data_IF_475200520216
#
_entry.id   IF_475200520216
#
_cell.length_a   1.000
_cell.length_b   1.000
_cell.length_c   1.000
_cell.angle_alpha   90.00
_cell.angle_beta   90.00
_cell.angle_gamma   90.00
#
_symmetry.space_group_name_H-M   'P 1'
#
loop_
_entity.id
_entity.type
_entity.pdbx_description
1 polymer ?
#
# COMPACT_ATOMS: atom_id res chain seq x y z
N UNK A 1 -1.93 -39.71 39.08
CA UNK A 1 -1.79 -38.69 37.95
C UNK A 1 -2.39 -37.65 38.23
N UNK A 2 -2.53 -36.68 38.84
CA UNK A 2 -3.05 -35.45 39.18
C UNK A 2 -2.81 -34.38 38.27
N UNK A 3 -1.54 -34.29 37.82
CA UNK A 3 -1.45 -33.03 37.32
C UNK A 3 -2.12 -31.91 36.06
N UNK A 4 -2.83 -32.73 35.59
CA UNK A 4 -3.48 -32.36 34.40
C UNK A 4 -4.85 -32.05 35.06
N UNK A 5 -6.23 -32.33 35.64
CA UNK A 5 -6.76 -32.21 36.79
C UNK A 5 -6.29 -31.45 37.19
N UNK A 6 -5.92 -30.76 37.77
CA UNK A 6 -5.36 -29.66 38.71
C UNK A 6 -5.25 -28.45 37.77
N UNK A 7 -4.55 -28.66 36.34
CA UNK A 7 -4.47 -27.49 35.27
C UNK A 7 -5.92 -27.33 34.77
N UNK A 8 -6.61 -28.25 34.22
CA UNK A 8 -8.28 -27.98 33.76
C UNK A 8 -8.98 -27.04 34.84
N UNK A 9 -8.49 -27.51 36.12
CA UNK A 9 -9.86 -26.92 37.43
C UNK A 9 -9.33 -25.72 37.62
N UNK A 10 -7.99 -25.24 37.48
CA UNK A 10 -7.63 -23.60 37.33
C UNK A 10 -8.08 -23.12 36.31
N UNK A 11 -9.12 -23.60 35.22
CA UNK A 11 -9.07 -22.40 33.94
C UNK A 11 -7.99 -22.50 33.10
N UNK A 12 -7.06 -23.28 33.26
CA UNK A 12 -5.92 -23.02 32.21
C UNK A 12 -5.68 -24.19 30.62
N UNK A 13 -5.17 -24.04 30.07
CA UNK A 13 -5.86 -24.93 28.53
C UNK A 13 -4.39 -24.76 27.85
N UNK A 14 -3.79 -26.45 27.64
CA UNK A 14 -2.51 -25.85 26.58
C UNK A 14 -3.11 -25.38 25.18
N UNK A 15 -2.43 -24.10 25.14
CA UNK A 15 -2.22 -24.16 23.38
C UNK A 15 -0.64 -23.37 22.52
N UNK A 16 -1.07 -23.16 21.67
CA UNK A 16 -0.02 -22.67 20.85
C UNK A 16 -0.15 -21.27 20.33
N UNK A 17 1.12 -20.64 20.55
CA UNK A 17 0.95 -18.89 20.27
C UNK A 17 0.58 -19.00 18.68
N UNK A 18 -0.33 -18.29 18.37
CA UNK A 18 -0.56 -17.28 17.51
C UNK A 18 0.57 -16.63 16.73
N UNK A 19 1.69 -16.54 17.07
CA UNK A 19 3.31 -15.40 16.81
C UNK A 19 3.89 -16.93 16.01
N UNK A 20 4.61 -17.30 17.36
CA UNK A 20 6.03 -17.93 17.95
C UNK A 20 5.52 -19.97 17.85
N UNK A 21 4.13 -20.28 17.55
CA UNK A 21 3.89 -21.76 17.68
C UNK A 21 4.44 -22.31 18.83
N UNK A 22 5.04 -21.61 20.28
CA UNK A 22 5.18 -21.89 21.32
C UNK A 22 3.99 -22.71 22.30
N UNK A 23 4.36 -24.18 22.55
CA UNK A 23 3.11 -24.42 23.63
C UNK A 23 2.99 -23.53 25.03
N UNK A 24 1.89 -22.79 25.40
CA UNK A 24 1.49 -22.65 26.72
C UNK A 24 0.61 -22.30 27.40
N UNK A 25 0.38 -22.21 28.48
CA UNK A 25 -0.85 -22.47 29.39
C UNK A 25 -2.01 -20.96 29.07
N UNK A 26 -3.02 -20.97 28.24
CA UNK A 26 -3.99 -19.84 27.91
C UNK A 26 -5.08 -20.03 29.46
N UNK A 27 -5.60 -18.65 29.83
CA UNK A 27 -6.97 -18.60 30.20
C UNK A 27 -7.70 -19.20 29.39
N UNK A 28 -8.33 -18.75 28.26
CA UNK A 28 -8.69 -19.15 27.73
C UNK A 28 -9.36 -20.36 27.21
N UNK A 29 -10.06 -21.14 26.93
CA UNK A 29 -10.30 -22.32 26.03
C UNK A 29 -10.73 -21.97 24.53
N UNK A 30 -9.71 -22.82 23.06
CA UNK A 30 -10.30 -23.10 22.49
C UNK A 30 -9.86 -21.40 21.54
N UNK A 31 -9.45 -19.78 21.79
CA UNK A 31 -9.39 -19.02 21.44
C UNK A 31 -7.97 -18.78 21.26
N UNK A 32 -7.48 -18.60 20.13
CA UNK A 32 -5.92 -18.38 19.77
C UNK A 32 -5.45 -17.46 20.15
N UNK A 33 -4.77 -17.15 21.15
CA UNK A 33 -3.64 -16.46 21.85
C UNK A 33 -2.21 -16.66 21.69
N UNK A 34 -1.84 -15.66 22.20
CA UNK A 34 -0.79 -15.21 22.23
C UNK A 34 0.43 -15.33 23.16
N UNK A 35 1.37 -16.43 23.66
CA UNK A 35 2.33 -16.57 24.46
C UNK A 35 2.86 -15.83 25.86
N UNK A 36 2.90 -14.61 25.51
CA UNK A 36 2.92 -13.40 26.38
C UNK A 36 3.13 -12.18 25.75
N UNK A 37 3.41 -11.22 26.25
CA UNK A 37 3.59 -10.00 26.06
C UNK A 37 4.51 -9.17 24.94
N UNK A 38 5.81 -10.46 24.76
CA UNK A 38 6.73 -10.19 23.69
C UNK A 38 6.04 -10.32 22.44
N UNK A 39 5.09 -11.43 22.41
CA UNK A 39 4.48 -11.75 20.82
C UNK A 39 3.23 -11.00 20.89
N UNK A 40 2.71 -10.76 21.42
CA UNK A 40 1.49 -9.70 21.22
C UNK A 40 2.30 -8.30 21.10
N UNK A 41 3.28 -7.41 21.45
CA UNK A 41 3.89 -6.38 20.75
C UNK A 41 4.13 -6.60 19.25
N UNK A 42 5.02 -7.67 19.20
CA UNK A 42 5.38 -7.67 17.87
C UNK A 42 4.45 -8.45 17.02
N UNK A 43 3.17 -8.91 17.63
CA UNK A 43 2.27 -8.95 16.79
C UNK A 43 1.64 -7.84 16.22
N UNK A 44 1.29 -6.85 16.91
CA UNK A 44 0.87 -5.62 16.77
C UNK A 44 1.62 -4.93 15.68
N UNK A 45 2.97 -4.91 15.75
CA UNK A 45 4.50 -4.53 15.02
C UNK A 45 4.07 -5.12 13.36
N UNK A 46 4.37 -6.13 13.50
CA UNK A 46 3.52 -7.04 11.83
C UNK A 46 2.63 -6.03 11.55
N UNK A 47 1.04 -6.58 12.21
CA UNK A 47 0.01 -6.13 11.72
C UNK A 47 0.23 -4.26 11.17
N UNK A 48 0.48 -3.54 12.21
CA UNK A 48 0.85 -2.26 11.83
C UNK A 48 1.47 -2.09 10.22
N UNK A 49 2.74 -2.74 10.12
CA UNK A 49 3.06 -2.65 9.02
C UNK A 49 3.06 -2.92 7.97
N UNK A 50 2.16 -4.49 8.25
CA UNK A 50 1.29 -4.89 6.69
C UNK A 50 0.15 -3.91 6.40
N UNK A 51 -0.59 -2.86 7.56
CA UNK A 51 -1.39 -2.01 7.41
C UNK A 51 -0.54 -1.24 6.42
N UNK A 52 0.36 -0.96 6.95
CA UNK A 52 0.73 0.59 6.44
C UNK A 52 1.28 0.28 4.81
N UNK A 53 1.91 -0.76 5.19
CA UNK A 53 2.55 -1.27 3.18
C UNK A 53 1.13 -1.59 2.28
N UNK A 54 0.32 -2.17 3.19
CA UNK A 54 -1.25 -2.28 2.12
C UNK A 54 -1.65 -0.56 1.86
N UNK A 55 -1.98 -0.21 2.54
CA UNK A 55 -2.05 1.43 2.59
C UNK A 55 -1.16 2.20 1.22
N UNK A 56 0.28 2.28 1.42
CA UNK A 56 1.17 2.74 0.22
C UNK A 56 0.67 1.70 -0.74
N UNK A 57 0.53 0.99 -0.61
CA UNK A 57 0.41 0.33 -2.40
C UNK A 57 -0.93 0.89 -2.96
N UNK A 58 -1.98 1.12 -2.35
CA UNK A 58 -3.39 1.93 -2.78
C UNK A 58 -2.71 3.08 -2.88
N UNK A 59 -2.14 3.93 -2.25
CA UNK A 59 -2.12 5.45 -2.54
C UNK A 59 -1.31 5.57 -4.07
N UNK A 60 -0.22 5.09 -4.05
CA UNK A 60 0.78 5.44 -5.04
C UNK A 60 -0.56 5.24 -6.72
N UNK A 61 -1.04 3.69 -6.53
CA UNK A 61 -2.06 3.23 -7.61
C UNK A 61 -3.43 4.38 -7.52
N UNK A 62 -3.35 5.01 -6.80
CA UNK A 62 -4.42 5.81 -6.68
C UNK A 62 -4.05 7.63 -6.83
N UNK A 63 -2.63 7.73 -6.93
CA UNK A 63 -2.08 9.06 -7.59
C UNK A 63 -1.90 8.48 -9.55
N UNK A 64 -1.47 7.43 -9.41
CA UNK A 64 -1.03 7.07 -10.82
C UNK A 64 -2.65 7.41 -11.70
N UNK A 65 -3.66 6.61 -11.12
CA UNK A 65 -4.70 6.96 -11.95
C UNK A 65 -5.01 8.59 -11.57
N UNK A 66 -5.36 9.24 -10.98
CA UNK A 66 -5.10 10.55 -10.90
C UNK A 66 -4.81 11.26 -11.50
N UNK A 67 -3.04 11.31 -11.83
CA UNK A 67 -2.50 12.09 -12.90
C UNK A 67 -3.14 11.69 -14.34
N UNK A 68 -3.35 10.14 -14.72
CA UNK A 68 -3.57 10.33 -15.85
C UNK A 68 -4.81 11.11 -16.24
N UNK A 69 -6.07 11.02 -15.41
CA UNK A 69 -7.40 11.45 -15.47
C UNK A 69 -7.17 13.12 -15.63
N UNK A 70 -5.91 13.71 -14.77
CA UNK A 70 -5.67 15.08 -15.33
C UNK A 70 -5.14 15.28 -16.42
N UNK A 71 -4.08 14.32 -16.84
CA UNK A 71 -3.64 14.70 -18.17
C UNK A 71 -4.44 14.92 -19.16
N UNK A 72 -5.47 13.51 -19.05
CA UNK A 72 -6.96 13.34 -20.36
C UNK A 72 -7.66 14.36 -20.14
N UNK A 73 -7.79 14.77 -19.28
CA UNK A 73 -8.65 16.01 -18.98
C UNK A 73 -8.32 17.45 -19.59
N UNK A 74 -7.36 17.36 -19.23
CA UNK A 74 -6.40 18.78 -19.75
C UNK A 74 -6.71 18.81 -21.06
N UNK A 75 -6.01 17.39 -21.75
CA UNK A 75 -5.80 17.32 -23.39
C UNK A 75 -7.87 17.61 -23.78
N UNK A 76 -8.06 16.78 -23.28
CA UNK A 76 -9.79 16.76 -23.56
C UNK A 76 -10.43 18.26 -23.93
N UNK A 77 -10.20 18.90 -22.29
CA UNK A 77 -10.23 20.14 -22.67
C UNK A 77 -9.98 21.30 -23.57
N UNK A 78 -8.44 21.33 -24.14
CA UNK A 78 -7.84 21.50 -25.09
C UNK A 78 -8.06 21.46 -26.94
N UNK A 79 -8.54 20.28 -26.40
CA UNK A 79 -9.49 19.94 -27.77
C UNK A 79 -10.68 20.48 -28.00
N UNK A 80 -11.58 20.35 -27.02
CA UNK A 80 -13.02 21.62 -26.99
C UNK A 80 -13.08 23.00 -27.25
N UNK A 81 -11.89 23.26 -26.72
CA UNK A 81 -11.55 24.94 -26.86
C UNK A 81 -10.67 25.38 -28.59
N UNK A 82 -10.73 26.32 -28.90
CA UNK A 82 -10.46 26.38 -30.37
C UNK A 82 -9.01 27.14 -29.87
N UNK A 83 -8.27 26.73 -28.94
CA UNK A 83 -6.63 26.91 -29.06
C UNK A 83 -6.13 26.42 -30.39
N UNK A 84 -5.22 27.09 -30.75
CA UNK A 84 -4.73 27.26 -31.59
C UNK A 84 -3.85 26.07 -32.38
N UNK A 85 -3.98 25.38 -32.91
CA UNK A 85 -2.97 23.83 -33.16
C UNK A 85 -1.81 23.77 -32.66
N UNK A 86 -1.05 24.83 -32.70
CA UNK A 86 0.40 24.61 -32.29
C UNK A 86 0.51 23.91 -30.71
N UNK A 87 -0.39 24.28 -29.90
CA UNK A 87 -0.65 24.23 -28.70
C UNK A 87 -1.20 23.12 -28.37
N UNK A 88 -1.75 22.36 -29.08
CA UNK A 88 -2.50 21.04 -28.93
C UNK A 88 -1.61 20.25 -29.27
N UNK A 89 -1.02 20.15 -30.26
CA UNK A 89 0.17 19.44 -30.70
C UNK A 89 1.46 19.28 -29.54
N UNK A 90 1.54 20.17 -28.84
CA UNK A 90 2.43 20.35 -27.78
C UNK A 90 2.13 19.11 -27.17
N UNK A 91 0.99 19.95 -26.22
CA UNK A 91 0.40 19.29 -24.92
C UNK A 91 0.23 17.66 -25.29
N UNK A 92 -0.66 17.39 -26.42
CA UNK A 92 -0.68 15.87 -27.20
C UNK A 92 0.64 15.07 -27.05
N UNK A 93 1.57 15.86 -27.65
CA UNK A 93 3.31 15.25 -27.78
C UNK A 93 3.81 14.66 -26.20
N UNK A 94 3.42 15.84 -25.15
CA UNK A 94 3.61 16.05 -23.62
C UNK A 94 3.19 14.83 -23.10
N UNK A 95 1.61 14.72 -23.34
CA UNK A 95 1.21 13.41 -22.92
C UNK A 95 1.32 12.09 -23.28
N UNK A 96 1.86 12.14 -24.58
CA UNK A 96 2.08 10.71 -25.30
C UNK A 96 3.66 10.18 -24.17
N UNK A 97 4.33 11.72 -23.88
CA UNK A 97 5.94 11.00 -23.92
C UNK A 97 5.32 10.77 -21.57
N UNK A 98 4.73 11.55 -21.30
CA UNK A 98 4.17 11.18 -19.92
C UNK A 98 3.68 9.48 -19.78
N UNK A 99 2.51 9.29 -20.87
CA UNK A 99 2.29 7.79 -20.49
C UNK A 99 3.33 6.90 -20.85
N UNK A 100 4.06 7.07 -21.59
CA UNK A 100 5.08 6.05 -21.75
C UNK A 100 5.81 6.06 -20.15
N UNK A 101 6.65 7.32 -19.88
CA UNK A 101 7.31 7.76 -18.64
C UNK A 101 6.28 7.31 -17.47
N UNK A 102 4.94 7.13 -17.34
CA UNK A 102 4.40 6.98 -16.47
C UNK A 102 4.02 5.27 -16.42
N UNK A 103 3.85 4.77 -17.27
CA UNK A 103 4.41 2.80 -17.20
C UNK A 103 5.32 2.63 -16.86
N UNK A 104 6.93 3.06 -17.30
CA UNK A 104 7.82 2.45 -16.71
C UNK A 104 7.81 2.95 -15.79
N UNK A 105 7.89 3.80 -14.88
CA UNK A 105 8.18 4.32 -13.87
C UNK A 105 6.83 3.62 -12.42
N UNK A 106 5.63 3.16 -13.33
CA UNK A 106 4.72 2.35 -12.28
C UNK A 106 5.41 1.16 -12.03
N UNK A 107 5.80 0.62 -13.22
CA UNK A 107 6.11 -0.49 -13.40
C UNK A 107 7.87 -0.74 -11.98
N UNK A 108 8.86 0.00 -12.47
CA UNK A 108 10.01 0.18 -11.71
C UNK A 108 9.42 0.15 -9.79
N UNK A 109 8.50 0.70 -9.66
CA UNK A 109 7.86 0.56 -8.41
C UNK A 109 7.06 -0.85 -8.07
N UNK A 110 6.44 -1.27 -9.00
CA UNK A 110 5.97 -2.68 -9.03
C UNK A 110 6.88 -3.82 -8.44
N UNK A 111 8.29 -3.68 -9.20
CA UNK A 111 8.99 -4.52 -9.09
C UNK A 111 10.53 -3.85 -8.00
N UNK A 112 10.03 -3.18 -7.10
CA UNK A 112 10.87 -2.45 -5.97
C UNK A 112 12.30 -1.84 -6.66
N UNK A 113 12.64 -1.45 -7.91
CA UNK A 113 13.31 -0.87 -8.43
C UNK A 113 13.47 0.44 -8.18
N UNK A 114 11.96 1.09 -7.69
CA UNK A 114 11.75 2.82 -7.54
C UNK A 114 11.18 2.57 -6.08
N UNK A 115 11.41 3.45 -5.45
CA UNK A 115 10.62 3.83 -4.44
C UNK A 115 9.61 4.68 -4.50
N UNK A 116 8.24 4.00 -3.95
CA UNK A 116 6.80 4.59 -4.12
C UNK A 116 7.14 6.15 -4.06
N UNK A 117 7.15 6.46 -3.10
CA UNK A 117 7.55 8.26 -2.50
C UNK A 117 7.88 8.84 -4.35
N UNK A 118 9.42 8.36 -4.42
CA UNK A 118 10.03 9.15 -5.56
C UNK A 118 9.11 9.70 -6.94
N UNK A 119 8.30 8.35 -6.78
CA UNK A 119 7.22 8.33 -8.02
C UNK A 119 5.96 8.95 -7.98
N UNK A 120 5.30 8.69 -6.73
CA UNK A 120 4.75 10.19 -6.45
C UNK A 120 5.02 12.04 -6.47
N UNK A 121 5.95 11.60 -5.80
CA UNK A 121 6.67 13.44 -6.60
C UNK A 121 6.98 13.28 -7.62
N UNK A 122 7.23 12.90 -8.48
CA UNK A 122 7.09 12.68 -9.87
C UNK A 122 5.90 13.05 -10.52
N UNK A 123 5.17 12.26 -9.90
CA UNK A 123 3.66 12.29 -10.41
C UNK A 123 2.84 13.91 -10.28
N UNK A 124 3.31 14.74 -8.97
CA UNK A 124 3.31 16.16 -8.87
C UNK A 124 3.77 16.55 -9.89
N UNK A 125 5.09 16.43 -10.18
CA UNK A 125 5.64 17.92 -10.59
C UNK A 125 5.76 18.04 -12.10
N UNK A 126 4.85 16.61 -12.59
CA UNK A 126 4.16 16.22 -14.01
C UNK A 126 2.98 17.46 -14.11
N UNK A 127 2.25 16.91 -13.05
CA UNK A 127 1.32 17.98 -13.05
C UNK A 127 1.21 20.11 -13.34
N UNK A 128 2.63 19.88 -12.72
CA UNK A 128 3.21 21.25 -13.10
C UNK A 128 3.76 21.54 -13.93
N UNK A 129 4.17 20.80 -14.61
CA UNK A 129 4.22 21.06 -16.79
C UNK A 129 3.65 20.90 -16.99
N UNK A 130 2.46 21.03 -16.88
CA UNK A 130 0.96 20.94 -17.95
C UNK A 130 0.57 22.28 -17.94
N UNK A 131 0.98 22.96 -16.55
CA UNK A 131 0.67 24.77 -16.36
C UNK A 131 1.50 25.66 -16.93
N UNK A 132 2.48 25.18 -17.33
CA UNK A 132 3.59 26.63 -17.82
C UNK A 132 3.08 26.26 -19.71
#
# INVERSE_FOLDING_TARGET
MFGLKRVYDNHLYFQRCKLCNNLFLAKTANIPTYCGENCKREAVRLNKQRFDEKAKMLDYERQHKNSYMYWYNKVKKLQNESSGADKRTKVETAFEVFKAKNVERKTAVKDGRMPEKKYIDWLYKQQGEIER
#
